data_IF_718797225318
#
_entry.id   IF_718797225318
#
_cell.length_a   1.000
_cell.length_b   1.000
_cell.length_c   1.000
_cell.angle_alpha   90.00
_cell.angle_beta   90.00
_cell.angle_gamma   90.00
#
_symmetry.space_group_name_H-M   'P 1'
#
loop_
_entity.id
_entity.type
_entity.pdbx_description
1 polymer ?
#
# COMPACT_ATOMS: atom_id res chain seq x y z
N UNK A 1 -11.54 -7.69 -12.96
CA UNK A 1 -10.84 -8.49 -12.36
C UNK A 1 -11.44 -8.52 -10.75
N UNK A 2 -11.43 -9.33 -9.83
CA UNK A 2 -11.70 -9.22 -8.19
C UNK A 2 -11.09 -10.14 -7.57
N UNK A 3 -9.97 -9.27 -7.08
CA UNK A 3 -9.31 -9.40 -5.73
C UNK A 3 -9.87 -9.86 -4.52
N UNK A 4 -9.62 -10.79 -4.10
CA UNK A 4 -9.19 -11.10 -2.12
C UNK A 4 -8.67 -9.60 -1.78
N UNK A 5 -8.98 -9.77 -0.27
CA UNK A 5 -8.18 -8.93 0.51
C UNK A 5 -7.25 -9.09 0.52
N UNK A 6 -6.68 -10.66 1.35
CA UNK A 6 -5.41 -10.81 1.05
C UNK A 6 -5.15 -9.96 2.96
N UNK A 7 -3.82 -10.04 3.27
CA UNK A 7 -2.95 -9.68 4.61
C UNK A 7 -2.00 -9.13 4.26
N UNK A 8 -0.97 -8.44 4.83
CA UNK A 8 0.22 -7.86 4.79
C UNK A 8 0.87 -9.10 4.65
N UNK A 9 0.66 -9.90 5.21
CA UNK A 9 1.79 -10.93 5.20
C UNK A 9 1.56 -12.28 3.76
N UNK A 10 0.45 -11.96 3.56
CA UNK A 10 -0.18 -12.88 2.15
C UNK A 10 -0.57 -12.04 1.64
N UNK A 11 -0.27 -10.85 0.53
CA UNK A 11 -0.77 -10.28 -0.50
C UNK A 11 -2.01 -10.78 -1.08
N UNK A 12 -3.40 -10.13 -1.60
CA UNK A 12 -3.37 -10.48 -2.41
C UNK A 12 -3.30 -10.82 -4.06
N UNK A 13 -2.37 -9.59 -4.65
CA UNK A 13 -1.72 -9.63 -5.60
C UNK A 13 -0.37 -9.54 -5.13
N UNK A 14 0.42 -10.40 -5.17
CA UNK A 14 2.08 -10.39 -4.99
C UNK A 14 2.89 -11.10 -6.37
N UNK A 15 4.22 -10.78 -6.13
CA UNK A 15 5.41 -11.48 -7.11
C UNK A 15 5.85 -12.59 -6.52
N UNK A 16 5.76 -13.68 -7.59
CA UNK A 16 5.90 -15.35 -7.57
C UNK A 16 7.34 -15.15 -6.68
N UNK A 17 8.45 -14.49 -6.67
CA UNK A 17 9.37 -15.02 -6.43
C UNK A 17 10.00 -14.10 -4.54
N UNK A 18 8.86 -13.42 -4.18
CA UNK A 18 8.57 -12.42 -3.26
C UNK A 18 7.30 -12.36 -2.71
N UNK A 19 6.27 -13.74 -2.47
CA UNK A 19 4.99 -13.23 -2.03
C UNK A 19 4.39 -12.78 -0.82
N UNK A 20 5.49 -12.11 -0.36
CA UNK A 20 5.11 -11.14 1.28
C UNK A 20 5.26 -9.80 0.38
N UNK A 21 5.75 -9.60 -0.63
CA UNK A 21 5.55 -7.94 -1.17
C UNK A 21 4.68 -8.17 -2.29
N UNK A 22 3.60 -6.95 -1.85
CA UNK A 22 2.48 -6.92 -3.28
C UNK A 22 1.22 -5.71 -2.66
N UNK A 23 0.43 -5.69 -3.16
CA UNK A 23 -1.13 -5.53 -2.71
C UNK A 23 -1.97 -6.01 -1.85
N UNK A 24 -2.56 -5.83 -1.07
CA UNK A 24 -4.09 -6.12 -0.48
C UNK A 24 -5.06 -5.40 0.30
N UNK A 25 -6.16 -5.55 0.90
CA UNK A 25 -7.36 -4.59 1.21
C UNK A 25 -7.44 -4.82 2.91
N UNK A 26 -6.38 -4.16 3.64
CA UNK A 26 -6.46 -3.84 4.62
C UNK A 26 -8.11 -4.14 5.74
N UNK A 27 -9.21 -3.54 5.30
CA UNK A 27 -10.52 -2.94 5.68
C UNK A 27 -11.33 -2.34 4.42
N UNK A 28 -12.40 -2.02 4.82
CA UNK A 28 -13.14 -1.54 3.52
C UNK A 28 -12.64 -0.16 3.70
N UNK A 29 -12.47 0.28 2.44
CA UNK A 29 -12.14 1.86 1.63
C UNK A 29 -10.76 1.90 2.21
N UNK A 30 -9.99 0.85 2.15
CA UNK A 30 -8.73 0.91 2.02
C UNK A 30 -7.80 -0.46 1.31
N UNK A 31 -6.60 0.62 0.48
CA UNK A 31 -5.82 -0.48 -0.13
C UNK A 31 -4.07 0.03 0.17
N UNK A 32 -3.75 -1.10 0.07
CA UNK A 32 -2.48 -1.06 0.98
C UNK A 32 -1.48 -2.02 -0.27
N UNK A 33 -0.18 -1.38 0.06
CA UNK A 33 0.93 -2.11 -0.37
C UNK A 33 1.94 -2.23 0.54
N UNK A 34 2.36 -3.75 0.76
CA UNK A 34 3.07 -4.38 1.73
C UNK A 34 4.14 -4.72 1.26
N UNK A 35 5.86 -4.13 1.73
CA UNK A 35 6.86 -4.80 1.45
C UNK A 35 7.29 -5.63 2.38
N UNK A 36 7.43 -7.14 1.69
CA UNK A 36 8.31 -7.96 3.08
C UNK A 36 7.65 -7.95 4.01
N UNK A 37 6.55 -8.28 3.98
CA UNK A 37 5.11 -8.36 5.12
C UNK A 37 4.89 -7.09 5.90
N UNK A 38 5.51 -5.69 5.46
CA UNK A 38 5.05 -4.65 6.09
C UNK A 38 4.06 -3.78 5.81
N UNK A 39 3.04 -3.24 6.35
CA UNK A 39 2.61 -2.02 5.74
C UNK A 39 3.33 -0.79 5.20
N UNK A 40 3.56 -0.46 3.94
CA UNK A 40 4.31 0.51 3.63
C UNK A 40 3.73 1.90 2.73
N UNK A 41 2.57 1.40 2.22
CA UNK A 41 1.56 2.20 2.41
C UNK A 41 0.26 2.17 2.18
N UNK A 42 -0.70 3.26 2.24
CA UNK A 42 -1.96 2.56 2.49
C UNK A 42 -3.01 4.01 2.29
N UNK A 43 -3.68 3.98 1.51
CA UNK A 43 -4.22 4.48 0.87
C UNK A 43 -5.93 4.23 1.16
N UNK A 44 -6.35 5.47 1.64
CA UNK A 44 -7.78 5.16 2.22
C UNK A 44 -8.40 6.48 1.86
N UNK A 45 -9.78 6.64 2.30
CA UNK A 45 -11.05 7.52 1.70
C UNK A 45 -10.44 8.62 2.89
N UNK A 46 -9.45 9.19 3.26
CA UNK A 46 -8.83 9.95 4.11
C UNK A 46 -7.79 9.90 3.87
N UNK A 47 -7.33 9.64 2.48
CA UNK A 47 -5.49 10.21 2.42
C UNK A 47 -4.83 8.98 1.95
N UNK A 48 -3.63 9.14 2.28
CA UNK A 48 -2.47 8.26 1.99
C UNK A 48 -1.51 8.37 3.05
N UNK A 49 -0.83 7.21 3.26
CA UNK A 49 -0.17 7.13 4.51
C UNK A 49 0.96 6.51 4.26
N UNK A 50 2.44 6.83 4.48
CA UNK A 50 3.37 6.00 3.97
C UNK A 50 4.14 5.65 5.19
N UNK A 51 4.62 4.63 5.48
CA UNK A 51 5.54 3.99 6.73
C UNK A 51 6.70 4.15 6.25
N UNK A 52 7.57 5.31 6.67
CA UNK A 52 9.10 5.09 6.60
C UNK A 52 9.05 6.57 5.78
N UNK A 53 10.11 6.73 4.84
CA UNK A 53 10.09 8.26 4.29
C UNK A 53 9.49 7.60 2.67
N UNK A 54 8.56 8.99 2.43
CA UNK A 54 8.32 9.70 1.43
C UNK A 54 9.25 10.28 0.51
N UNK A 55 9.70 9.89 -0.96
CA UNK A 55 10.25 10.74 -1.20
C UNK A 55 9.95 11.47 -2.55
N UNK A 56 9.13 13.00 -2.76
CA UNK A 56 8.85 13.27 -3.60
C UNK A 56 9.88 14.25 -4.04
N UNK A 57 10.74 13.84 -5.51
CA UNK A 57 11.64 14.25 -6.35
C UNK A 57 11.73 15.97 -6.67
N UNK A 58 10.19 15.88 -7.29
CA UNK A 58 10.20 17.22 -7.41
C UNK A 58 8.99 17.94 -6.91
N UNK A 59 8.89 17.67 -5.09
CA UNK A 59 7.91 17.94 -4.59
C UNK A 59 6.30 18.00 -4.72
N UNK A 60 5.63 17.97 -3.07
CA UNK A 60 4.13 17.88 -3.54
C UNK A 60 3.63 19.29 -4.34
N UNK A 61 3.33 18.90 -4.91
CA UNK A 61 2.51 20.07 -5.90
C UNK A 61 1.54 20.19 -5.61
N UNK A 62 0.84 21.79 -5.58
CA UNK A 62 -0.92 22.34 -5.43
C UNK A 62 -1.26 22.46 -4.11
N UNK A 63 -0.67 22.45 -2.64
CA UNK A 63 -1.04 22.58 -2.09
C UNK A 63 -0.76 22.75 -0.79
N UNK A 64 -1.23 23.15 0.22
CA UNK A 64 -1.93 23.15 1.40
C UNK A 64 -1.86 22.15 2.28
N UNK A 65 -0.54 21.88 2.90
CA UNK A 65 -1.07 20.11 3.52
C UNK A 65 -0.89 20.21 4.97
#
# INVERSE_FOLDING_TARGET
VNLTDGTVASPSLYFGTEPTTGIYRASAGKFDIGILGVNRVEVSATGLAVAGTGNFTSGVLGGTF
#
